data_IF_267252754261
#
_entry.id   IF_267252754261
#
_cell.length_a   1.000
_cell.length_b   1.000
_cell.length_c   1.000
_cell.angle_alpha   90.00
_cell.angle_beta   90.00
_cell.angle_gamma   90.00
#
_symmetry.space_group_name_H-M   'P 1'
#
loop_
_entity.id
_entity.type
_entity.pdbx_description
1 polymer ?
#
# COMPACT_ATOMS: atom_id res chain seq x y z
N UNK A 1 13.66 -29.15 -6.82
CA UNK A 1 13.68 -27.59 -7.24
C UNK A 1 14.33 -27.00 -6.06
N UNK A 2 15.40 -26.19 -5.92
CA UNK A 2 15.89 -25.14 -4.61
C UNK A 2 14.93 -23.84 -5.07
N UNK A 3 13.78 -24.09 -4.07
CA UNK A 3 13.09 -22.72 -3.62
C UNK A 3 13.85 -21.63 -3.55
N UNK A 4 14.22 -21.06 -4.38
CA UNK A 4 14.89 -19.67 -4.27
C UNK A 4 13.75 -18.80 -4.07
N UNK A 5 13.70 -17.96 -2.49
CA UNK A 5 12.85 -17.25 -1.94
C UNK A 5 12.90 -15.69 -3.09
N UNK A 6 11.80 -15.67 -3.08
CA UNK A 6 11.56 -13.90 -3.83
C UNK A 6 12.41 -12.83 -2.99
N UNK A 7 13.16 -12.37 -4.34
CA UNK A 7 13.99 -11.18 -3.85
C UNK A 7 12.98 -10.22 -3.81
N UNK A 8 13.26 -9.43 -2.70
CA UNK A 8 12.68 -8.07 -2.43
C UNK A 8 13.38 -6.88 -3.01
N UNK A 9 12.54 -5.38 -3.37
CA UNK A 9 14.14 -4.53 -4.12
C UNK A 9 13.33 -3.38 -3.22
N UNK A 10 13.40 -2.06 -3.99
CA UNK A 10 12.89 -0.51 -3.30
C UNK A 10 12.00 -0.12 -3.88
N UNK A 11 11.46 0.62 -3.00
CA UNK A 11 10.04 1.71 -3.73
C UNK A 11 10.82 2.96 -4.78
N UNK A 12 10.04 3.31 -5.47
CA UNK A 12 10.46 4.45 -6.25
C UNK A 12 11.15 5.86 -5.02
N UNK A 13 10.93 5.93 -4.20
CA UNK A 13 11.50 7.25 -3.61
C UNK A 13 12.68 6.93 -2.71
N UNK A 14 13.24 5.44 -3.06
CA UNK A 14 14.56 5.02 -2.37
C UNK A 14 15.51 5.37 -3.66
N UNK A 15 15.20 5.04 -4.90
CA UNK A 15 16.10 5.33 -6.38
C UNK A 15 15.84 6.65 -6.88
N UNK A 16 14.32 7.66 -6.07
CA UNK A 16 14.90 9.05 -6.53
C UNK A 16 15.66 10.01 -5.67
N UNK A 17 15.83 9.16 -3.96
CA UNK A 17 17.24 9.56 -3.52
C UNK A 17 17.89 9.09 -3.78
N UNK A 18 18.55 7.97 -4.03
CA UNK A 18 19.61 7.60 -5.08
C UNK A 18 20.17 8.69 -5.84
N UNK A 19 19.27 8.77 -6.90
CA UNK A 19 19.61 9.84 -7.99
C UNK A 19 19.97 11.49 -7.39
N UNK A 20 18.91 11.51 -6.45
CA UNK A 20 19.57 12.97 -5.60
C UNK A 20 20.59 13.47 -5.08
N UNK A 21 21.22 12.52 -4.27
CA UNK A 21 22.37 12.34 -3.77
C UNK A 21 23.56 12.26 -4.94
N UNK A 22 23.21 11.14 -6.09
CA UNK A 22 24.44 11.28 -6.79
C UNK A 22 25.21 12.61 -7.59
N UNK A 23 23.73 13.31 -8.25
CA UNK A 23 23.61 14.87 -8.65
C UNK A 23 24.51 15.44 -7.41
N UNK A 24 24.09 15.85 -6.06
CA UNK A 24 24.69 16.41 -5.26
C UNK A 24 26.23 15.98 -5.18
N UNK A 25 26.68 14.83 -5.15
CA UNK A 25 28.07 14.33 -5.24
C UNK A 25 28.76 14.73 -6.43
N UNK A 26 27.95 15.08 -6.90
CA UNK A 26 28.84 15.34 -8.53
C UNK A 26 28.77 16.89 -8.82
N UNK A 27 28.28 17.13 -7.85
CA UNK A 27 28.16 19.19 -7.46
C UNK A 27 29.76 19.08 -7.17
N UNK A 28 29.62 18.20 -5.87
CA UNK A 28 31.27 18.67 -5.07
C UNK A 28 32.40 18.17 -5.69
N UNK A 29 32.24 17.35 -6.61
CA UNK A 29 33.29 16.11 -7.21
C UNK A 29 33.19 15.68 -8.58
N UNK A 30 33.06 16.77 -9.95
CA UNK A 30 32.80 16.59 -10.90
C UNK A 30 33.85 15.39 -11.61
N UNK A 31 34.49 15.35 -11.04
CA UNK A 31 35.99 13.80 -11.75
C UNK A 31 35.32 12.30 -10.77
N UNK A 32 34.34 12.36 -10.02
CA UNK A 32 34.29 11.10 -9.31
C UNK A 32 33.22 10.85 -10.25
N UNK A 33 33.44 9.32 -10.22
CA UNK A 33 32.23 8.99 -11.04
C UNK A 33 31.64 8.06 -9.64
N UNK A 34 30.23 8.38 -9.89
CA UNK A 34 29.26 7.09 -8.19
C UNK A 34 29.00 6.16 -9.26
N UNK A 35 29.02 5.20 -8.76
CA UNK A 35 28.92 3.80 -9.49
C UNK A 35 27.59 3.58 -8.29
N UNK A 36 27.54 3.64 -7.31
CA UNK A 36 26.67 3.73 -6.09
C UNK A 36 26.28 4.78 -5.46
N UNK A 37 25.30 4.96 -4.73
CA UNK A 37 25.25 5.45 -3.64
C UNK A 37 24.73 4.51 -2.57
N UNK A 38 25.08 4.47 -1.24
CA UNK A 38 24.00 4.22 0.10
C UNK A 38 23.36 5.08 0.45
N UNK A 39 21.77 4.64 0.85
CA UNK A 39 20.67 5.49 1.09
C UNK A 39 20.47 4.67 2.10
N UNK A 40 20.07 6.00 3.36
CA UNK A 40 19.86 5.35 4.97
C UNK A 40 18.32 5.19 4.57
N UNK A 41 17.48 3.78 4.94
CA UNK A 41 15.99 4.18 4.76
C UNK A 41 15.51 4.18 6.10
N UNK A 42 14.08 4.73 6.66
CA UNK A 42 13.33 4.91 7.66
C UNK A 42 12.58 4.05 7.76
N UNK A 43 12.16 2.68 6.70
CA UNK A 43 11.07 2.04 7.70
C UNK A 43 11.65 0.87 6.47
N UNK A 44 11.99 -0.18 6.49
CA UNK A 44 13.35 -0.13 7.71
C UNK A 44 14.21 0.38 8.17
N UNK A 45 15.11 0.58 9.54
CA UNK A 45 15.65 1.58 9.48
C UNK A 45 17.52 0.96 8.66
N UNK A 46 17.56 0.49 7.81
CA UNK A 46 18.88 0.06 6.78
C UNK A 46 19.47 1.25 5.99
N UNK A 47 20.49 0.64 5.54
CA UNK A 47 21.26 1.26 4.61
C UNK A 47 21.22 0.43 3.23
N UNK A 48 20.99 0.85 1.99
CA UNK A 48 20.61 0.26 0.64
C UNK A 48 21.54 0.52 -0.20
N UNK A 49 22.64 -0.19 -0.85
CA UNK A 49 23.42 0.27 -1.73
C UNK A 49 22.83 0.68 -2.87
N UNK A 50 22.40 1.71 -3.72
CA UNK A 50 21.56 1.80 -4.97
C UNK A 50 22.77 2.10 -6.07
N UNK A 51 22.50 1.35 -7.04
CA UNK A 51 23.41 1.40 -8.47
C UNK A 51 23.14 3.07 -8.91
N UNK A 52 24.24 3.60 -9.56
CA UNK A 52 24.20 5.03 -10.38
C UNK A 52 24.10 4.15 -11.89
N UNK A 53 23.53 5.00 -12.65
CA UNK A 53 23.41 5.01 -14.28
C UNK A 53 24.44 5.69 -14.27
N UNK A 54 23.96 6.95 -14.53
CA UNK A 54 25.06 8.04 -14.69
C UNK A 54 24.88 9.29 -13.63
N UNK A 55 25.50 10.21 -13.35
CA UNK A 55 25.82 11.27 -12.73
C UNK A 55 26.58 12.40 -13.47
N UNK A 56 25.92 13.48 -13.69
CA UNK A 56 26.60 15.17 -14.01
C UNK A 56 26.30 15.86 -14.03
N UNK A 57 27.41 16.80 -14.10
CA UNK A 57 27.04 18.17 -13.63
C UNK A 57 26.57 18.90 -15.42
N UNK A 58 25.53 19.79 -15.47
CA UNK A 58 24.63 19.85 -16.62
C UNK A 58 25.60 21.47 -16.74
N UNK A 59 25.20 22.37 -15.84
CA UNK A 59 25.82 23.81 -15.56
C UNK A 59 26.45 24.13 -14.37
N UNK A 60 27.03 25.02 -13.98
CA UNK A 60 27.34 25.59 -12.48
C UNK A 60 25.86 25.91 -11.78
N UNK A 61 26.44 24.99 -10.85
CA UNK A 61 25.83 24.85 -10.03
C UNK A 61 24.39 23.77 -10.03
N UNK A 62 24.37 23.00 -11.07
CA UNK A 62 23.12 22.38 -11.28
C UNK A 62 23.91 20.69 -11.97
N UNK A 63 23.33 19.49 -11.46
CA UNK A 63 23.54 18.10 -11.88
C UNK A 63 22.16 17.75 -12.16
N UNK A 64 22.47 16.11 -12.65
CA UNK A 64 21.45 15.40 -12.75
C UNK A 64 22.40 14.26 -12.52
N UNK A 65 21.21 13.13 -11.56
CA UNK A 65 21.61 11.89 -11.40
C UNK A 65 20.52 10.92 -12.04
N UNK A 66 21.36 10.01 -12.47
CA UNK A 66 20.11 8.84 -12.53
C UNK A 66 20.35 7.57 -12.60
N UNK A 67 19.31 6.60 -12.10
CA UNK A 67 19.66 5.81 -11.15
C UNK A 67 18.04 4.48 -11.89
N UNK A 68 18.46 3.53 -11.82
CA UNK A 68 16.93 2.41 -12.55
C UNK A 68 16.33 1.83 -11.40
N UNK A 69 14.61 2.04 -11.53
CA UNK A 69 14.71 1.25 -10.51
C UNK A 69 14.04 -0.34 -10.56
N UNK A 70 14.17 -0.90 -9.58
CA UNK A 70 14.53 -2.48 -9.01
C UNK A 70 13.92 -2.92 -7.87
N UNK A 71 12.36 -3.36 -7.91
CA UNK A 71 11.46 -3.76 -6.88
C UNK A 71 11.91 -4.83 -6.53
N UNK A 72 12.85 -5.48 -6.92
CA UNK A 72 12.84 -6.88 -6.84
C UNK A 72 12.46 -7.87 -7.63
N UNK A 73 11.65 -8.86 -6.95
CA UNK A 73 10.56 -9.79 -7.66
C UNK A 73 9.12 -9.65 -7.85
N UNK A 74 8.60 -8.36 -7.17
CA UNK A 74 6.92 -8.07 -7.38
C UNK A 74 7.18 -7.65 -8.74
N UNK A 75 5.74 -7.81 -9.29
CA UNK A 75 5.04 -7.30 -10.48
C UNK A 75 4.63 -5.96 -10.19
N UNK A 76 5.66 -4.81 -10.58
CA UNK A 76 5.38 -3.35 -10.38
C UNK A 76 5.64 -2.81 -11.87
N UNK A 77 4.65 -1.74 -11.98
CA UNK A 77 4.99 -0.95 -13.86
C UNK A 77 5.85 -0.48 -13.78
N UNK A 78 6.43 -0.01 -12.41
CA UNK A 78 7.37 0.80 -12.71
C UNK A 78 9.30 0.08 -12.57
N UNK A 79 9.06 -1.18 -12.65
CA UNK A 79 10.79 -1.86 -12.91
C UNK A 79 11.40 -1.65 -14.26
N UNK A 80 12.38 -1.44 -13.94
CA UNK A 80 13.51 -1.08 -15.19
C UNK A 80 13.43 0.39 -15.34
N UNK A 81 12.64 1.22 -14.63
CA UNK A 81 12.34 2.74 -15.38
C UNK A 81 13.45 3.23 -14.97
N UNK A 82 14.31 4.47 -16.07
CA UNK A 82 15.04 5.35 -15.41
C UNK A 82 14.28 6.31 -14.52
N UNK A 83 15.13 6.25 -13.14
CA UNK A 83 14.52 7.52 -11.96
C UNK A 83 15.60 8.63 -12.52
N UNK A 84 15.30 10.03 -12.42
CA UNK A 84 15.94 10.95 -12.73
C UNK A 84 16.06 11.90 -11.14
N UNK A 85 17.00 12.75 -11.10
CA UNK A 85 16.95 13.82 -9.75
C UNK A 85 17.98 14.71 -10.40
N UNK A 86 17.51 16.14 -10.27
CA UNK A 86 18.06 17.16 -10.74
C UNK A 86 18.41 18.20 -9.66
N UNK A 87 19.29 18.12 -9.43
CA UNK A 87 19.98 19.22 -8.34
C UNK A 87 20.28 20.82 -8.82
N UNK A 88 19.92 21.60 -7.81
CA UNK A 88 20.14 22.98 -8.24
C UNK A 88 20.87 23.84 -6.78
N UNK A 89 21.89 24.06 -7.06
CA UNK A 89 22.43 25.05 -6.04
C UNK A 89 21.75 26.15 -5.76
N UNK A 90 20.85 26.89 -5.04
CA UNK A 90 20.12 28.06 -4.69
C UNK A 90 20.95 28.98 -4.30
N UNK A 91 20.96 30.27 -4.74
CA UNK A 91 21.72 31.71 -4.12
C UNK A 91 21.04 31.74 -2.47
N UNK A 92 22.28 32.87 -1.65
CA UNK A 92 21.06 33.29 -1.06
C UNK A 92 20.17 34.49 -1.75
N UNK A 93 18.67 34.71 -1.07
CA UNK A 93 17.88 35.50 -1.80
C UNK A 93 16.94 34.95 -2.91
N UNK A 94 17.29 33.60 -2.94
CA UNK A 94 16.34 33.28 -4.62
C UNK A 94 15.20 32.34 -3.43
N UNK A 95 14.13 33.14 -2.97
CA UNK A 95 13.30 32.26 -2.73
C UNK A 95 12.00 31.88 -4.08
N UNK A 96 11.91 30.33 -4.39
CA UNK A 96 10.68 30.10 -4.93
C UNK A 96 9.44 30.12 -4.05
N UNK A 97 8.42 31.12 -4.68
CA UNK A 97 7.20 31.44 -4.48
C UNK A 97 6.49 30.32 -2.76
N UNK A 98 6.77 30.50 -1.66
CA UNK A 98 6.05 29.99 -0.72
C UNK A 98 7.53 28.92 0.26
N UNK A 99 8.72 28.80 -0.32
CA UNK A 99 9.36 27.89 0.28
C UNK A 99 10.89 29.06 1.15
N UNK A 100 10.34 30.45 1.52
CA UNK A 100 11.41 31.29 2.38
C UNK A 100 12.18 30.35 3.48
N UNK A 101 13.50 30.12 3.64
CA UNK A 101 14.01 29.46 4.84
C UNK A 101 14.40 28.10 4.45
N UNK A 102 13.64 27.30 3.67
CA UNK A 102 14.18 25.85 3.43
C UNK A 102 15.09 25.76 2.96
N UNK A 103 15.75 24.44 3.22
CA UNK A 103 17.64 24.34 3.14
C UNK A 103 17.49 23.50 1.81
N UNK A 104 16.09 22.29 1.66
CA UNK A 104 15.68 21.75 0.54
C UNK A 104 14.50 21.86 0.25
N UNK A 105 14.38 22.51 -1.07
CA UNK A 105 13.22 22.48 -1.45
C UNK A 105 12.87 21.12 -2.94
N UNK A 106 11.93 20.45 -2.31
CA UNK A 106 11.99 18.96 -3.62
C UNK A 106 10.75 19.40 -4.27
N UNK A 107 10.78 19.14 -5.69
CA UNK A 107 9.44 19.59 -6.30
C UNK A 107 9.64 18.58 -7.27
N UNK A 108 8.37 18.16 -8.33
CA UNK A 108 8.03 17.32 -9.14
C UNK A 108 8.43 17.63 -10.22
N UNK A 109 8.99 17.19 -11.29
CA UNK A 109 9.07 17.58 -12.69
C UNK A 109 8.18 16.72 -13.68
N UNK A 110 8.80 16.45 -15.02
CA UNK A 110 8.31 15.89 -15.75
C UNK A 110 7.77 14.10 -15.20
N UNK A 111 7.07 13.78 -15.57
CA UNK A 111 6.39 12.13 -15.02
C UNK A 111 5.71 12.00 -13.36
N UNK A 112 6.07 13.07 -13.09
CA UNK A 112 5.10 13.22 -11.47
C UNK A 112 4.14 13.76 -11.58
N UNK A 113 3.11 13.10 -11.20
CA UNK A 113 1.96 13.36 -10.85
C UNK A 113 1.45 14.92 -9.95
N UNK A 114 0.30 15.07 -10.13
CA UNK A 114 0.22 16.35 -9.21
C UNK A 114 -1.72 16.27 -9.37
N UNK A 115 -2.17 16.90 -8.09
CA UNK A 115 -2.93 16.99 -7.87
C UNK A 115 -4.32 17.35 -8.49
N UNK A 116 -5.59 16.89 -9.08
CA UNK A 116 -6.57 17.61 -10.13
C UNK A 116 -6.65 18.76 -9.09
N UNK A 117 -6.98 19.10 -7.95
CA UNK A 117 -7.98 19.95 -7.10
C UNK A 117 -6.97 21.17 -7.05
N UNK A 118 -5.79 21.36 -7.33
CA UNK A 118 -4.94 22.74 -7.68
C UNK A 118 -3.85 22.53 -6.46
N UNK A 119 -3.60 20.92 -5.99
CA UNK A 119 -2.35 20.45 -4.70
C UNK A 119 -0.98 20.20 -5.53
N UNK A 120 0.03 20.02 -4.90
CA UNK A 120 1.13 20.25 -5.53
C UNK A 120 1.54 18.65 -6.10
N UNK A 121 2.73 18.78 -6.61
CA UNK A 121 3.34 17.18 -6.85
C UNK A 121 2.82 15.89 -6.19
N UNK A 122 2.06 14.63 -6.51
CA UNK A 122 2.39 13.92 -5.54
C UNK A 122 3.62 12.84 -5.12
N UNK A 123 3.92 13.79 -4.45
CA UNK A 123 5.39 12.75 -3.74
C UNK A 123 4.78 12.61 -1.99
N UNK A 124 4.80 11.67 -1.81
CA UNK A 124 3.69 11.53 -0.42
C UNK A 124 5.06 11.61 1.02
N UNK A 125 4.79 11.92 1.97
CA UNK A 125 5.03 11.70 3.40
C UNK A 125 6.50 10.89 3.58
N UNK A 126 6.51 9.62 2.94
CA UNK A 126 7.59 8.71 3.01
C UNK A 126 8.64 9.22 2.47
N UNK A 127 8.88 9.70 1.23
CA UNK A 127 9.45 9.95 0.30
C UNK A 127 10.00 11.72 0.64
N UNK A 128 9.57 12.56 0.87
CA UNK A 128 9.57 13.70 1.46
C UNK A 128 10.76 13.37 2.81
N UNK A 129 10.55 13.14 3.42
CA UNK A 129 11.26 12.39 4.72
C UNK A 129 12.21 11.93 4.13
N UNK A 130 12.63 10.72 3.47
CA UNK A 130 13.67 9.97 2.92
C UNK A 130 14.39 10.92 2.21
N UNK A 131 14.10 11.50 1.31
CA UNK A 131 14.98 12.73 0.45
C UNK A 131 15.70 13.69 1.75
N UNK A 132 14.69 14.11 2.44
CA UNK A 132 15.21 15.37 3.22
C UNK A 132 16.19 14.47 4.31
N UNK A 133 16.12 13.98 5.39
CA UNK A 133 17.07 12.80 6.18
C UNK A 133 18.07 12.49 5.30
N UNK A 134 18.68 11.76 4.18
CA UNK A 134 19.46 12.02 3.41
C UNK A 134 20.15 12.69 3.19
N UNK A 135 19.51 13.72 2.05
CA UNK A 135 20.69 14.92 1.16
C UNK A 135 21.19 16.31 2.75
N UNK A 136 20.29 16.33 3.67
CA UNK A 136 20.03 17.14 4.49
C UNK A 136 21.36 17.04 5.46
N UNK A 137 22.22 15.31 5.78
CA UNK A 137 23.21 14.65 6.13
C UNK A 137 24.75 15.25 5.44
N UNK A 138 24.35 15.33 4.30
CA UNK A 138 24.98 15.99 2.81
C UNK A 138 25.20 17.22 3.10
N UNK A 139 24.42 18.23 3.14
CA UNK A 139 24.64 19.59 3.10
C UNK A 139 25.35 20.63 4.00
N UNK A 140 25.85 21.27 3.54
CA UNK A 140 26.74 22.67 5.10
C UNK A 140 25.18 23.39 5.03
N UNK A 141 25.24 23.74 6.38
CA UNK A 141 24.46 24.47 6.81
C UNK A 141 23.70 25.84 5.88
N UNK A 142 25.21 26.73 5.08
CA UNK A 142 24.85 27.72 4.24
C UNK A 142 24.36 27.16 2.84
N UNK A 143 24.57 25.56 2.63
CA UNK A 143 23.79 25.33 1.22
C UNK A 143 22.46 25.08 1.07
N UNK A 144 21.95 26.10 -0.31
CA UNK A 144 20.75 25.55 -0.13
C UNK A 144 20.56 25.30 -1.60
N UNK A 145 19.65 23.94 -1.44
CA UNK A 145 19.12 23.10 -3.10
C UNK A 145 17.62 23.27 -3.63
N UNK A 146 17.79 22.45 -4.79
CA UNK A 146 16.32 22.35 -5.34
C UNK A 146 16.35 21.12 -5.78
N UNK A 147 15.28 20.41 -5.37
CA UNK A 147 15.47 18.84 -6.23
C UNK A 147 14.39 18.91 -6.77
N UNK A 148 14.81 18.93 -8.29
CA UNK A 148 13.62 18.32 -8.97
C UNK A 148 13.89 16.72 -9.67
N UNK A 149 12.53 16.37 -9.29
CA UNK A 149 12.26 14.91 -9.01
C UNK A 149 11.92 14.73 -10.19
N UNK A 150 12.17 13.75 -11.28
CA UNK A 150 11.53 13.33 -13.05
C UNK A 150 11.88 11.84 -13.18
N UNK A 151 11.12 11.20 -13.71
CA UNK A 151 9.94 10.33 -13.85
C UNK A 151 9.57 9.72 -15.69
N UNK A 152 10.47 9.31 -16.68
CA UNK A 152 10.55 9.71 -18.04
C UNK A 152 9.55 9.47 -18.47
N UNK A 153 9.27 7.39 -17.99
CA UNK A 153 8.09 7.04 -18.10
C UNK A 153 6.65 7.55 -17.57
N UNK A 154 6.78 8.39 -16.67
CA UNK A 154 5.97 8.67 -15.78
C UNK A 154 4.27 8.92 -15.71
N UNK A 155 4.40 9.81 -17.42
CA UNK A 155 2.82 9.95 -17.47
C UNK A 155 2.32 9.35 -18.11
N UNK A 156 3.44 8.50 -19.02
CA UNK A 156 2.60 7.28 -19.91
C UNK A 156 2.49 5.76 -18.64
N UNK A 157 3.18 5.58 -17.89
CA UNK A 157 2.31 4.52 -16.86
C UNK A 157 1.53 4.85 -16.11
N UNK A 158 1.20 6.61 -15.70
CA UNK A 158 0.13 7.14 -14.79
C UNK A 158 -1.19 6.20 -15.25
N UNK A 159 -1.06 6.38 -16.86
CA UNK A 159 -2.24 5.81 -17.66
C UNK A 159 -2.69 4.74 -17.27
N UNK A 160 -1.78 3.46 -16.71
CA UNK A 160 -2.17 2.00 -16.49
C UNK A 160 -2.50 1.89 -14.92
N UNK A 161 -1.99 2.88 -14.11
CA UNK A 161 -2.36 3.12 -12.64
C UNK A 161 -3.87 3.46 -12.16
N UNK A 162 -4.17 3.14 -11.47
CA UNK A 162 -5.64 3.80 -10.37
C UNK A 162 -5.47 5.29 -9.87
N UNK A 163 -4.28 6.03 -10.31
CA UNK A 163 -4.01 7.09 -9.66
C UNK A 163 -4.79 8.42 -10.37
N UNK A 164 -5.68 8.33 -11.10
CA UNK A 164 -6.70 9.56 -11.56
C UNK A 164 -7.76 9.12 -10.68
N UNK A 165 -8.53 7.56 -10.59
CA UNK A 165 -9.58 8.06 -9.04
C UNK A 165 -9.20 8.36 -8.02
N UNK A 166 -8.02 8.54 -7.86
CA UNK A 166 -7.40 9.16 -6.23
C UNK A 166 -6.93 10.56 -6.54
N UNK A 167 -7.76 11.58 -7.64
CA UNK A 167 -6.95 12.56 -8.13
C UNK A 167 -5.76 12.97 -8.60
N UNK A 168 -5.00 12.26 -8.94
CA UNK A 168 -3.71 12.60 -9.42
C UNK A 168 -3.50 12.22 -10.77
N UNK A 169 -3.12 13.57 -11.74
CA UNK A 169 -3.01 13.10 -12.70
C UNK A 169 -1.90 13.51 -13.65
N UNK A 170 -1.82 13.34 -14.71
CA UNK A 170 -0.32 14.01 -15.74
C UNK A 170 0.67 13.29 -15.38
N UNK A 171 0.90 11.77 -14.12
CA UNK A 171 1.61 11.49 -14.03
C UNK A 171 2.02 10.35 -12.48
N UNK A 172 3.13 9.67 -12.31
CA UNK A 172 3.01 8.66 -11.26
C UNK A 172 2.90 9.75 -9.96
N UNK A 173 2.83 8.94 -9.06
CA UNK A 173 2.56 9.36 -7.56
C UNK A 173 4.42 8.56 -7.50
N UNK A 174 5.17 9.10 -6.31
CA UNK A 174 6.11 8.84 -5.57
C UNK A 174 5.64 8.63 -4.12
N UNK A 175 5.21 7.40 -4.43
CA UNK A 175 4.31 6.47 -2.66
C UNK A 175 4.93 5.52 -2.49
N UNK A 176 4.58 5.58 -0.94
CA UNK A 176 5.18 4.22 -0.41
C UNK A 176 5.00 4.64 1.63
N UNK A 177 5.50 3.64 1.81
CA UNK A 177 5.17 3.81 3.52
C UNK A 177 6.48 3.10 4.03
N UNK A 178 7.59 2.32 3.24
CA UNK A 178 8.89 1.65 3.57
C UNK A 178 9.75 2.00 2.36
N UNK A 179 10.80 1.59 2.72
CA UNK A 179 12.02 1.70 1.62
C UNK A 179 11.74 0.13 1.05
N UNK A 180 10.70 -0.61 0.94
CA UNK A 180 11.29 -2.22 0.79
C UNK A 180 10.06 -2.23 -0.15
N UNK A 181 10.06 -2.72 -1.66
CA UNK A 181 9.12 -3.20 -2.22
C UNK A 181 9.29 -4.77 -2.05
N UNK A 182 7.97 -4.99 -1.47
CA UNK A 182 7.76 -6.73 -0.87
C UNK A 182 7.63 -7.16 -2.45
N UNK A 183 7.69 -8.69 -2.71
CA UNK A 183 7.31 -9.56 -3.82
C UNK A 183 6.55 -9.98 -3.68
N UNK A 184 5.23 -9.19 -3.41
CA UNK A 184 4.04 -9.34 -3.89
C UNK A 184 3.30 -10.42 -4.35
N UNK A 185 3.26 -10.82 -5.77
CA UNK A 185 3.50 -11.17 -6.55
C UNK A 185 4.22 -12.37 -7.34
N UNK A 186 5.39 -12.72 -6.77
CA UNK A 186 6.35 -13.50 -7.04
C UNK A 186 5.69 -15.55 -6.94
N UNK A 187 6.13 -16.56 -7.32
CA UNK A 187 6.26 -17.49 -7.00
C UNK A 187 6.90 -17.79 -6.14
N UNK A 188 6.53 -18.87 -4.95
CA UNK A 188 7.10 -18.85 -3.72
C UNK A 188 6.87 -18.07 -2.55
N UNK A 189 6.01 -16.88 -2.76
CA UNK A 189 5.78 -15.82 -1.61
C UNK A 189 4.40 -16.53 -0.53
N UNK A 190 3.93 -17.34 -1.52
CA UNK A 190 2.86 -17.96 -0.38
C UNK A 190 3.40 -19.35 0.54
N UNK A 191 4.62 -20.14 0.48
CA UNK A 191 5.25 -20.46 1.40
C UNK A 191 5.98 -20.10 2.34
N UNK A 192 6.44 -18.65 2.11
CA UNK A 192 6.92 -17.57 2.50
C UNK A 192 5.72 -17.07 4.14
N UNK A 193 4.09 -16.97 3.85
CA UNK A 193 3.42 -16.39 4.49
C UNK A 193 2.84 -18.05 5.15
N UNK A 194 3.32 -19.07 4.36
CA UNK A 194 2.57 -20.10 5.62
C UNK A 194 3.74 -20.73 6.18
N UNK A 195 4.98 -20.31 6.09
CA UNK A 195 6.03 -20.89 7.20
C UNK A 195 5.88 -19.57 8.32
N UNK A 196 5.66 -18.41 8.08
CA UNK A 196 5.08 -17.50 9.10
C UNK A 196 3.85 -18.04 9.99
N UNK A 197 2.83 -18.18 9.30
CA UNK A 197 1.65 -19.39 9.80
C UNK A 197 2.14 -20.28 10.75
N UNK A 198 2.86 -20.97 10.11
CA UNK A 198 2.92 -22.05 10.71
C UNK A 198 3.46 -22.16 12.49
N UNK A 199 4.96 -21.05 12.16
CA UNK A 199 5.67 -20.51 13.61
C UNK A 199 4.79 -20.09 14.36
N UNK A 200 3.68 -18.97 13.86
CA UNK A 200 2.62 -18.29 14.77
C UNK A 200 1.64 -19.49 15.81
N UNK A 201 1.29 -20.49 14.67
CA UNK A 201 0.29 -21.27 15.04
C UNK A 201 0.24 -22.12 16.27
N UNK A 202 2.35 -22.15 16.56
CA UNK A 202 2.41 -23.07 17.60
C UNK A 202 2.65 -22.32 18.93
N UNK A 203 2.59 -21.11 18.45
CA UNK A 203 2.11 -20.10 19.48
C UNK A 203 1.25 -19.45 20.40
N UNK A 204 0.44 -19.25 19.17
CA UNK A 204 -1.18 -18.74 19.30
C UNK A 204 -2.61 -19.74 19.04
N UNK A 205 -3.33 -19.66 20.01
CA UNK A 205 -4.90 -20.86 19.69
C UNK A 205 -5.88 -19.52 18.42
N UNK A 206 -5.62 -18.01 18.86
CA UNK A 206 -5.96 -17.44 17.73
C UNK A 206 -4.97 -16.51 17.47
N UNK A 207 -5.49 -16.46 15.74
CA UNK A 207 -4.59 -15.71 15.08
C UNK A 207 -5.30 -14.76 14.38
N UNK A 208 -4.83 -13.49 14.06
CA UNK A 208 -5.32 -12.19 13.50
C UNK A 208 -4.61 -12.21 11.77
N UNK A 209 -5.97 -13.01 10.37
CA UNK A 209 -5.66 -11.99 9.40
C UNK A 209 -5.59 -11.48 8.91
N UNK A 210 -4.88 -10.07 9.03
CA UNK A 210 -4.42 -8.50 8.63
C UNK A 210 -4.75 -8.49 6.96
N UNK A 211 -5.35 -8.31 6.48
CA UNK A 211 -5.59 -8.10 4.52
C UNK A 211 -5.30 -6.66 3.91
N UNK A 212 -4.10 -6.86 3.77
CA UNK A 212 -3.14 -5.28 3.14
C UNK A 212 -2.11 -4.31 4.55
N UNK A 213 -2.04 -3.72 4.21
CA UNK A 213 -1.00 -3.18 5.43
C UNK A 213 -1.41 -2.05 6.14
N UNK A 214 -2.90 -1.58 5.58
CA UNK A 214 -4.05 -0.79 6.38
C UNK A 214 -4.39 -1.62 7.64
N UNK A 215 -4.39 -2.89 7.61
CA UNK A 215 -5.00 -3.96 8.11
C UNK A 215 -3.84 -4.02 9.82
N UNK A 216 -2.91 -4.32 9.13
CA UNK A 216 -1.76 -4.47 10.16
C UNK A 216 -1.57 -3.41 11.01
N UNK A 217 -1.41 -1.73 10.20
CA UNK A 217 -1.44 -0.38 11.51
C UNK A 217 -2.52 -0.64 11.99
N UNK A 218 -3.75 -0.65 11.86
CA UNK A 218 -5.15 -0.03 12.80
C UNK A 218 -5.13 -1.41 13.77
N UNK A 219 -4.56 -2.03 13.46
CA UNK A 219 -4.91 -4.12 14.46
C UNK A 219 -3.58 -3.46 15.38
N UNK A 220 -2.49 -3.14 15.31
CA UNK A 220 -1.61 -2.48 16.04
C UNK A 220 -1.91 -1.41 16.91
N UNK A 221 -2.41 -0.24 16.83
CA UNK A 221 -3.09 0.60 17.29
C UNK A 221 -4.74 0.18 18.01
N UNK A 222 -5.02 -0.83 17.49
CA UNK A 222 -6.29 -0.83 18.40
C UNK A 222 -5.67 -2.29 20.18
N UNK A 223 -4.12 -2.03 19.73
CA UNK A 223 -3.70 -2.95 20.95
C UNK A 223 -3.39 -4.51 20.71
N UNK A 224 -3.81 -4.66 19.11
CA UNK A 224 -3.30 -6.55 18.68
C UNK A 224 -1.98 -6.95 19.00
N UNK A 225 -1.76 -8.11 19.80
CA UNK A 225 -0.28 -8.43 19.87
C UNK A 225 0.04 -8.19 17.95
N UNK A 226 1.06 -8.09 17.80
CA UNK A 226 2.07 -8.37 16.41
C UNK A 226 2.70 -9.73 16.49
N UNK A 227 2.76 -10.65 17.34
CA UNK A 227 2.87 -12.06 16.98
C UNK A 227 1.46 -12.76 16.73
N UNK A 228 0.30 -12.19 16.95
CA UNK A 228 -0.58 -12.54 16.63
C UNK A 228 -1.09 -12.31 15.32
N UNK A 229 -0.53 -11.08 14.67
CA UNK A 229 -0.65 -10.66 13.08
C UNK A 229 -0.15 -11.54 12.28
N UNK A 230 -1.11 -12.00 11.23
CA UNK A 230 -0.51 -12.67 9.95
C UNK A 230 -0.94 -11.85 8.91
N UNK A 231 -0.10 -11.76 8.07
CA UNK A 231 -0.05 -11.01 6.92
C UNK A 231 -0.35 -11.91 5.63
N UNK A 232 -1.66 -11.53 4.86
CA UNK A 232 -2.05 -12.58 3.88
C UNK A 232 -2.07 -11.96 2.31
N UNK A 233 -1.43 -10.98 2.66
CA UNK A 233 -1.13 -10.39 0.94
C UNK A 233 -2.41 -10.91 0.38
N UNK A 234 -2.62 -11.35 -0.95
CA UNK A 234 -3.86 -11.62 -1.73
C UNK A 234 -4.43 -13.20 -1.21
N UNK A 235 -3.19 -13.99 -0.55
CA UNK A 235 -3.42 -15.90 -0.50
C UNK A 235 -4.40 -15.73 0.81
N UNK A 236 -5.64 -15.33 1.10
CA UNK A 236 -6.49 -15.81 1.64
C UNK A 236 -6.95 -17.28 2.18
N UNK A 237 -6.99 -18.60 0.62
CA UNK A 237 -7.58 -19.37 1.20
C UNK A 237 -6.70 -20.09 1.16
N UNK A 238 -5.86 -20.30 0.64
CA UNK A 238 -4.51 -21.20 0.95
C UNK A 238 -3.56 -20.97 2.67
N UNK A 239 -3.88 -19.75 3.27
CA UNK A 239 -3.97 -19.51 4.54
C UNK A 239 -5.11 -19.99 5.48
N UNK A 240 -5.97 -19.92 5.05
CA UNK A 240 -7.01 -20.50 6.00
C UNK A 240 -7.18 -22.29 5.95
N UNK A 241 -6.60 -22.18 4.72
CA UNK A 241 -6.35 -23.91 4.69
C UNK A 241 -5.13 -24.18 5.67
N UNK A 242 -4.26 -23.90 5.21
CA UNK A 242 -2.91 -23.83 6.11
C UNK A 242 -3.26 -23.58 7.74
N UNK A 243 -4.09 -22.84 7.90
CA UNK A 243 -4.55 -22.23 9.60
C UNK A 243 -5.07 -23.68 10.27
N UNK A 244 -6.44 -23.98 9.57
CA UNK A 244 -6.64 -25.23 9.80
C UNK A 244 -5.92 -26.77 9.96
N UNK A 245 -4.83 -26.76 8.93
CA UNK A 245 -3.78 -28.04 9.20
C UNK A 245 -3.22 -27.87 10.32
N UNK A 246 -3.18 -26.93 10.69
CA UNK A 246 -2.01 -25.99 12.00
C UNK A 246 -2.54 -26.52 13.51
N UNK A 247 -3.91 -26.17 12.97
CA UNK A 247 -4.93 -26.38 14.18
C UNK A 247 -4.94 -25.26 15.07
N UNK A 248 -5.12 -24.25 14.23
CA UNK A 248 -5.29 -22.52 14.77
C UNK A 248 -7.18 -23.16 15.37
N UNK A 249 -7.22 -22.76 16.60
CA UNK A 249 -8.67 -22.94 17.19
C UNK A 249 -9.37 -21.61 16.69
N UNK A 250 -8.86 -20.78 16.13
CA UNK A 250 -9.64 -19.51 15.58
C UNK A 250 -9.06 -18.39 14.86
N UNK A 251 -10.02 -17.98 14.32
CA UNK A 251 -9.29 -16.55 13.32
C UNK A 251 -10.17 -15.45 13.31
N UNK A 252 -9.59 -14.16 13.41
CA UNK A 252 -10.29 -12.86 13.53
C UNK A 252 -9.41 -12.16 12.21
N UNK A 253 -10.57 -12.02 11.07
CA UNK A 253 -10.01 -11.71 9.85
C UNK A 253 -10.40 -10.53 9.82
N UNK A 254 -9.36 -9.41 9.79
CA UNK A 254 -9.68 -7.73 9.93
C UNK A 254 -8.72 -7.52 8.44
N UNK A 255 -9.52 -6.25 8.12
CA UNK A 255 -9.45 -5.90 6.79
C UNK A 255 -10.01 -4.92 6.13
N UNK A 256 -9.96 -3.96 5.24
CA UNK A 256 -10.44 -3.04 4.45
C UNK A 256 -11.43 -3.93 3.98
N UNK A 257 -13.03 -3.37 3.68
CA UNK A 257 -14.38 -3.85 3.61
C UNK A 257 -14.16 -4.16 2.16
N UNK A 258 -13.50 -3.67 1.11
CA UNK A 258 -13.54 -3.66 -0.47
C UNK A 258 -12.67 -4.74 -0.49
N UNK A 259 -11.98 -5.65 0.36
CA UNK A 259 -11.02 -6.96 0.23
C UNK A 259 -11.87 -7.71 0.87
N UNK A 260 -12.11 -7.53 2.15
CA UNK A 260 -12.80 -8.53 2.62
C UNK A 260 -14.20 -9.11 1.73
N UNK A 261 -15.09 -8.32 1.91
CA UNK A 261 -16.63 -8.60 1.16
C UNK A 261 -16.26 -9.53 -0.55
N UNK A 262 -15.16 -9.72 -0.95
CA UNK A 262 -15.02 -10.69 -1.91
C UNK A 262 -15.17 -12.07 -1.29
N UNK A 263 -14.80 -12.26 0.04
CA UNK A 263 -15.06 -13.63 0.69
C UNK A 263 -16.15 -14.30 1.02
N UNK A 264 -17.21 -13.39 1.06
CA UNK A 264 -18.91 -13.54 0.97
C UNK A 264 -19.24 -14.14 -0.06
N UNK A 265 -18.76 -13.76 -1.67
CA UNK A 265 -19.07 -14.60 -2.63
C UNK A 265 -17.81 -15.88 -3.05
N UNK A 266 -17.11 -15.94 -2.28
CA UNK A 266 -16.39 -17.50 -2.01
C UNK A 266 -14.77 -17.01 -2.47
N UNK A 267 -14.60 -15.81 -3.15
CA UNK A 267 -13.47 -15.18 -4.11
C UNK A 267 -12.77 -14.81 -2.62
N UNK A 268 -11.44 -16.06 -2.31
CA UNK A 268 -10.23 -16.21 -1.21
C UNK A 268 -8.95 -15.89 -2.38
N UNK A 269 -9.18 -15.27 -3.34
CA UNK A 269 -7.89 -14.29 -3.54
C UNK A 269 -7.95 -12.59 -3.99
N UNK A 270 -7.36 -12.31 -3.11
CA UNK A 270 -7.91 -10.64 -2.84
C UNK A 270 -7.49 -9.74 -3.88
N UNK A 271 -6.45 -10.02 -4.93
CA UNK A 271 -6.33 -9.25 -6.08
C UNK A 271 -7.36 -8.89 -7.26
N UNK A 272 -7.38 -7.72 -7.48
CA UNK A 272 -8.22 -7.37 -8.34
C UNK A 272 -8.65 -7.85 -9.75
N UNK A 273 -7.03 -7.99 -10.17
CA UNK A 273 -6.88 -8.80 -11.52
C UNK A 273 -7.05 -10.18 -11.70
N UNK A 274 -7.57 -10.72 -11.02
CA UNK A 274 -7.72 -12.23 -10.85
C UNK A 274 -8.97 -12.48 -10.57
N UNK A 275 -9.80 -11.96 -9.54
CA UNK A 275 -11.13 -11.30 -9.26
C UNK A 275 -11.64 -10.26 -8.82
N UNK A 276 -12.52 -9.53 -9.15
CA UNK A 276 -12.99 -8.63 -8.82
C UNK A 276 -14.55 -9.33 -8.69
N UNK A 277 -15.43 -8.22 -8.30
CA UNK A 277 -16.71 -8.86 -8.13
C UNK A 277 -17.48 -8.13 -6.98
N UNK A 278 -16.71 -6.88 -6.24
CA UNK A 278 -17.21 -5.81 -5.39
C UNK A 278 -18.27 -5.51 -5.22
N UNK A 279 -18.46 -5.03 -6.59
CA UNK A 279 -20.07 -4.11 -6.93
C UNK A 279 -21.52 -5.14 -7.10
N UNK A 280 -21.40 -6.14 -7.66
CA UNK A 280 -22.16 -7.46 -8.04
C UNK A 280 -22.39 -7.56 -6.38
N UNK A 281 -21.29 -8.30 -5.71
CA UNK A 281 -21.32 -8.69 -4.18
C UNK A 281 -22.65 -7.24 -3.43
N UNK A 282 -22.05 -6.83 -3.22
CA UNK A 282 -22.56 -5.19 -2.57
C UNK A 282 -24.11 -5.04 -3.26
N UNK A 283 -24.33 -5.05 -4.40
CA UNK A 283 -25.61 -4.93 -5.28
C UNK A 283 -26.59 -5.81 -4.94
N UNK A 284 -26.14 -7.46 -4.73
CA UNK A 284 -26.65 -8.92 -4.97
C UNK A 284 -27.47 -8.33 -3.06
N UNK A 285 -26.71 -8.47 -2.49
CA UNK A 285 -27.04 -8.53 -0.98
C UNK A 285 -27.85 -6.98 -0.51
N UNK A 286 -27.54 -5.76 -1.12
CA UNK A 286 -28.46 -4.35 -1.03
C UNK A 286 -29.79 -5.05 -1.88
N UNK A 287 -30.56 -5.87 -3.16
CA UNK A 287 -31.26 -5.98 -4.02
C UNK A 287 -31.99 -7.68 -2.72
N UNK A 288 -30.81 -8.42 -1.71
CA UNK A 288 -31.82 -9.36 -0.92
C UNK A 288 -32.38 -8.51 0.55
N UNK A 289 -32.00 -7.42 0.48
CA UNK A 289 -32.37 -6.89 1.58
C UNK A 289 -33.96 -5.72 1.25
N UNK A 290 -34.10 -5.95 0.37
CA UNK A 290 -35.43 -5.54 -0.55
C UNK A 290 -35.22 -3.78 -0.65
N UNK A 291 -34.28 -3.53 -0.80
CA UNK A 291 -33.73 -2.58 -1.67
C UNK A 291 -34.47 -1.75 -2.51
N UNK A 292 -34.38 -0.44 -2.84
CA UNK A 292 -35.51 -0.44 -4.18
C UNK A 292 -34.31 -0.27 -5.21
N UNK A 293 -34.63 -0.69 -6.63
CA UNK A 293 -33.93 -1.24 -7.48
C UNK A 293 -33.46 0.03 -8.15
N UNK A 294 -33.94 1.21 -8.28
CA UNK A 294 -32.87 2.73 -8.37
C UNK A 294 -31.75 2.66 -7.76
N UNK A 295 -32.01 2.17 -6.45
CA UNK A 295 -30.72 2.51 -5.20
C UNK A 295 -29.93 1.19 -5.79
N UNK A 296 -30.19 0.21 -5.53
CA UNK A 296 -29.30 -1.37 -6.08
C UNK A 296 -28.52 -0.71 -7.26
N UNK A 297 -29.16 -0.24 -8.43
CA UNK A 297 -28.45 0.77 -9.85
C UNK A 297 -27.31 1.68 -9.44
N UNK A 298 -27.84 2.66 -8.59
CA UNK A 298 -26.92 3.46 -8.05
C UNK A 298 -25.30 2.70 -7.55
N UNK A 299 -25.74 2.06 -6.57
CA UNK A 299 -24.94 1.24 -5.30
C UNK A 299 -23.57 0.68 -6.89
N UNK A 300 -24.69 -0.20 -7.57
CA UNK A 300 -24.22 -1.19 -8.83
C UNK A 300 -23.57 -0.10 -9.99
N UNK A 301 -23.57 1.12 -10.29
CA UNK A 301 -22.80 2.34 -10.23
C UNK A 301 -21.63 2.61 -10.39
N UNK A 302 -21.26 2.47 -8.92
CA UNK A 302 -20.54 3.55 -8.02
C UNK A 302 -18.87 2.50 -8.76
N UNK A 303 -18.17 3.76 -8.60
CA UNK A 303 -17.18 3.47 -9.25
C UNK A 303 -15.99 2.85 -8.25
N UNK A 304 -16.34 3.02 -6.74
CA UNK A 304 -15.38 2.15 -6.11
C UNK A 304 -16.50 1.25 -4.50
N UNK A 305 -16.06 0.99 -3.54
CA UNK A 305 -16.57 0.21 -2.40
C UNK A 305 -16.81 1.38 -1.50
N UNK A 306 -16.03 2.45 -1.55
CA UNK A 306 -15.72 3.95 -0.66
C UNK A 306 -16.94 4.44 -0.83
N UNK A 307 -17.36 4.76 -2.09
CA UNK A 307 -18.40 5.49 -3.17
C UNK A 307 -19.83 4.81 -2.37
N UNK A 308 -19.70 3.79 -3.18
CA UNK A 308 -20.79 2.63 -2.36
C UNK A 308 -21.34 2.63 -1.29
N UNK A 309 -20.51 2.42 -0.18
CA UNK A 309 -20.82 2.94 1.53
C UNK A 309 -21.03 4.33 1.46
N UNK A 310 -20.39 5.33 0.86
CA UNK A 310 -21.06 6.97 1.17
C UNK A 310 -22.56 6.93 0.68
N UNK A 311 -23.01 5.97 -0.40
CA UNK A 311 -24.10 6.46 -1.31
C UNK A 311 -24.71 5.61 0.00
N UNK A 312 -24.56 4.27 0.51
CA UNK A 312 -25.66 3.73 1.48
C UNK A 312 -25.66 4.64 2.40
N UNK A 313 -24.60 5.02 3.13
CA UNK A 313 -24.80 6.06 4.50
C UNK A 313 -25.42 6.95 4.40
N UNK A 314 -25.69 8.16 3.00
CA UNK A 314 -26.63 9.03 2.85
C UNK A 314 -27.87 8.92 2.60
N UNK A 315 -28.04 7.56 2.25
CA UNK A 315 -30.05 6.86 1.93
C UNK A 315 -30.19 6.32 4.12
N UNK A 316 -28.90 6.33 4.23
CA UNK A 316 -29.36 5.79 6.00
C UNK A 316 -30.16 7.04 7.00
N UNK A 317 -29.05 7.86 6.20
CA UNK A 317 -29.31 9.48 6.94
C UNK A 317 -30.89 9.84 6.14
N UNK A 318 -30.89 10.03 5.23
CA UNK A 318 -32.07 10.82 4.52
C UNK A 318 -33.48 10.19 4.89
N UNK A 319 -33.33 8.73 4.81
CA UNK A 319 -34.84 8.03 4.96
C UNK A 319 -34.23 7.35 6.67
N UNK A 320 -33.68 7.32 7.37
CA UNK A 320 -33.72 7.22 8.52
C UNK A 320 -33.82 6.01 9.11
N UNK A 321 -32.96 5.18 7.93
CA UNK A 321 -33.11 3.50 7.50
C UNK A 321 -31.52 3.25 8.32
N UNK A 322 -31.28 2.04 8.17
CA UNK A 322 -30.13 0.87 8.57
C UNK A 322 -29.98 -0.07 7.92
N UNK A 323 -29.55 0.56 6.43
CA UNK A 323 -29.09 -0.16 5.18
C UNK A 323 -27.80 -0.73 5.86
N UNK A 324 -26.82 0.23 6.26
CA UNK A 324 -25.21 -0.29 6.41
C UNK A 324 -25.26 -1.25 7.21
N UNK A 325 -26.03 -0.97 8.45
CA UNK A 325 -25.56 -2.09 9.51
C UNK A 325 -26.35 -3.60 9.04
N UNK A 326 -27.24 -3.31 8.14
CA UNK A 326 -28.17 -4.67 7.87
C UNK A 326 -26.92 -5.23 6.92
N UNK A 327 -26.60 -4.72 5.40
CA UNK A 327 -26.12 -5.05 4.57
C UNK A 327 -24.65 -5.70 4.89
N UNK A 328 -23.52 -4.77 5.92
CA UNK A 328 -22.70 -5.28 5.86
C UNK A 328 -22.95 -6.23 7.02
N UNK A 329 -23.87 -6.55 7.84
CA UNK A 329 -23.87 -7.43 9.20
C UNK A 329 -23.82 -8.66 8.22
N UNK A 330 -24.58 -9.06 7.27
CA UNK A 330 -25.06 -10.38 6.56
C UNK A 330 -23.72 -10.76 5.66
N UNK A 331 -23.39 -9.43 4.79
CA UNK A 331 -21.96 -9.91 4.47
C UNK A 331 -20.71 -10.68 5.00
N UNK A 332 -20.65 -9.63 6.64
CA UNK A 332 -20.10 -10.47 7.48
C UNK A 332 -20.35 -11.48 7.88
N UNK A 333 -21.62 -12.30 7.98
CA UNK A 333 -21.49 -13.15 8.50
C UNK A 333 -21.19 -14.12 7.33
N UNK A 334 -21.92 -13.82 5.91
CA UNK A 334 -21.61 -14.86 4.77
C UNK A 334 -19.98 -15.00 4.52
N UNK A 335 -18.85 -13.75 5.39
CA UNK A 335 -17.51 -14.00 5.23
C UNK A 335 -17.14 -14.89 6.46
N UNK A 336 -17.78 -15.11 7.23
CA UNK A 336 -16.83 -15.96 8.50
C UNK A 336 -17.80 -17.51 7.91
N UNK A 337 -18.99 -17.66 7.09
CA UNK A 337 -19.72 -18.89 7.02
C UNK A 337 -18.48 -19.30 6.02
N UNK A 338 -18.43 -18.78 5.16
CA UNK A 338 -17.44 -19.30 4.17
C UNK A 338 -16.53 -19.84 4.52
N UNK A 339 -15.40 -18.48 4.95
CA UNK A 339 -14.27 -18.60 5.17
C UNK A 339 -13.53 -20.15 6.28
N UNK A 340 -14.48 -20.37 7.08
CA UNK A 340 -15.07 -21.66 8.33
C UNK A 340 -15.26 -23.23 7.02
N UNK A 341 -15.98 -22.68 5.98
CA UNK A 341 -16.47 -23.94 5.27
C UNK A 341 -15.13 -23.74 4.10
N UNK A 342 -14.38 -23.24 3.89
CA UNK A 342 -13.15 -23.32 3.20
C UNK A 342 -12.21 -23.91 4.15
N UNK A 343 -12.18 -23.40 5.52
CA UNK A 343 -11.23 -24.64 5.88
C UNK A 343 -11.71 -26.10 6.03
N UNK A 344 -12.81 -26.16 6.16
CA UNK A 344 -13.72 -27.59 6.54
C UNK A 344 -13.54 -28.44 5.41
N UNK A 345 -13.98 -27.74 4.12
CA UNK A 345 -13.61 -28.49 2.68
C UNK A 345 -12.21 -29.38 2.90
N UNK A 346 -11.64 -28.33 3.17
CA UNK A 346 -9.82 -28.83 2.87
C UNK A 346 -9.06 -29.11 3.89
N UNK A 347 -9.50 -29.62 4.75
CA UNK A 347 -8.80 -30.00 6.66
C UNK A 347 -9.70 -31.12 7.19
N UNK A 348 -11.27 -30.97 6.87
CA UNK A 348 -11.96 -31.38 8.07
C UNK A 348 -12.07 -31.18 9.32
N UNK A 349 -11.62 -29.66 9.89
CA UNK A 349 -11.79 -29.15 10.89
C UNK A 349 -12.82 -27.93 10.75
N UNK A 350 -14.02 -27.74 11.88
CA UNK A 350 -14.50 -26.52 11.48
C UNK A 350 -13.88 -25.19 12.65
N UNK A 351 -13.51 -24.15 12.12
CA UNK A 351 -13.35 -22.94 12.59
C UNK A 351 -13.68 -22.13 12.94
N UNK A 352 -13.90 -21.40 13.88
CA UNK A 352 -14.11 -19.97 14.27
C UNK A 352 -13.87 -19.05 13.29
N UNK A 353 -14.21 -18.36 12.47
CA UNK A 353 -13.84 -17.23 11.80
C UNK A 353 -14.65 -16.36 12.41
N UNK A 354 -14.26 -15.55 12.53
CA UNK A 354 -14.90 -14.25 12.64
C UNK A 354 -14.34 -12.88 11.77
N UNK A 355 -15.13 -11.92 11.22
CA UNK A 355 -14.68 -10.74 10.47
C UNK A 355 -15.15 -9.45 11.23
N UNK A 356 -13.93 -8.38 11.10
CA UNK A 356 -13.95 -6.95 11.50
C UNK A 356 -13.57 -6.23 9.83
N UNK A 357 -14.31 -5.64 10.13
CA UNK A 357 -14.38 -4.52 8.28
C UNK A 357 -14.39 -3.35 8.40
N UNK A 358 -13.45 -2.41 7.85
CA UNK A 358 -13.50 -1.39 8.11
C UNK A 358 -13.19 0.05 6.98
N UNK A 359 -13.96 1.03 6.70
CA UNK A 359 -13.65 1.87 5.52
C UNK A 359 -12.22 2.43 5.44
N UNK A 360 -12.23 3.40 4.36
CA UNK A 360 -10.92 4.38 4.02
C UNK A 360 -10.79 5.17 5.32
N UNK A 361 -11.71 5.60 5.82
CA UNK A 361 -11.53 6.28 6.98
C UNK A 361 -10.89 5.83 8.34
N UNK A 362 -10.65 4.42 8.26
CA UNK A 362 -9.95 3.67 9.06
C UNK A 362 -10.83 3.65 10.64
N UNK A 363 -12.76 3.94 9.97
CA UNK A 363 -13.76 3.23 11.20
C UNK A 363 -13.66 2.17 11.22
N UNK A 364 -14.12 1.57 11.85
CA UNK A 364 -14.76 0.19 12.05
C UNK A 364 -16.52 0.34 11.44
N UNK A 365 -16.58 -0.60 10.25
CA UNK A 365 -18.61 -0.38 9.66
C UNK A 365 -18.96 -1.39 10.37
N UNK A 366 -18.46 -2.87 10.99
CA UNK A 366 -18.90 -3.91 11.02
C UNK A 366 -17.73 -4.94 12.00
N UNK A 367 -19.01 -5.56 12.48
CA UNK A 367 -17.97 -6.55 13.32
C UNK A 367 -19.10 -7.98 13.04
N UNK A 368 -18.47 -8.78 13.19
CA UNK A 368 -19.87 -10.26 13.23
C UNK A 368 -19.61 -10.33 14.57
N UNK A 369 -20.74 -11.50 14.85
CA UNK A 369 -20.47 -11.95 16.23
C UNK A 369 -19.19 -12.27 17.14
N UNK A 370 -18.90 -13.36 16.12
CA UNK A 370 -17.89 -14.12 16.34
C UNK A 370 -16.65 -13.31 16.73
N UNK A 371 -16.09 -12.30 15.33
CA UNK A 371 -15.54 -11.10 15.28
C UNK A 371 -15.34 -10.24 16.40
N UNK A 372 -16.98 -9.75 17.03
CA UNK A 372 -16.70 -8.33 18.24
C UNK A 372 -15.90 -9.37 19.35
N UNK A 373 -16.77 -10.63 19.54
CA UNK A 373 -16.13 -11.53 20.71
C UNK A 373 -14.35 -12.02 20.46
N UNK A 374 -13.95 -11.98 19.09
CA UNK A 374 -12.88 -12.71 19.07
C UNK A 374 -11.84 -11.41 19.54
N UNK A 375 -12.14 -10.13 19.13
CA UNK A 375 -11.21 -9.17 19.32
C UNK A 375 -11.57 -8.56 20.41
N UNK A 376 -12.04 -8.71 21.26
CA UNK A 376 -12.32 -8.58 22.97
C UNK A 376 -11.62 -9.37 23.57
N UNK A 377 -11.58 -10.63 23.35
CA UNK A 377 -10.59 -11.43 23.93
C UNK A 377 -8.94 -10.92 23.44
N UNK A 378 -8.57 -10.72 22.53
CA UNK A 378 -7.44 -10.52 22.08
C UNK A 378 -6.46 -8.73 22.28
N UNK A 379 -7.57 -7.92 22.53
CA UNK A 379 -7.76 -6.59 22.61
C UNK A 379 -7.63 -6.26 24.44
#
# INVERSE_FOLDING_TARGET
MTKTQPLSGYTLPVFACAAALAALRCLRDATKCVDSVSVDLLEPPITAEIAIEQASVLKTGTALGVTRSDPGDNLDLTRNTPVWAMVELRREGEAQNGCEGEQIVIVGGEGIGHHKAGGGAAIYDYAMRLLLTNLGRELAPSENITVTLILPSGRQLATRTSNEAFGVVEGLSLLGTTGISQPLSAPGQLEVYREELQQKAEQFDTLVFCIGENGLDLARKLGIDPQRLVKTANWLGPLLVEAGCQGVRSILLFGYHGKLMKLAAGIFHTHHHLADGRREILTAYCAQAGMPADACSAIFAAATAEDALGQLRALDADTRSNWVDRIYGDIALQIDLRSSDCIFTHTNRRIPVGSVMFGRDRQIIVKSDIGDTLLTQIC
#
